data_IF_802715493796
#
_entry.id   IF_802715493796
#
_cell.length_a   1.000
_cell.length_b   1.000
_cell.length_c   1.000
_cell.angle_alpha   90.00
_cell.angle_beta   90.00
_cell.angle_gamma   90.00
#
_symmetry.space_group_name_H-M   'P 1'
#
loop_
_entity.id
_entity.type
_entity.pdbx_description
1 polymer ?
#
# COMPACT_ATOMS: atom_id res chain seq x y z
N UNK A 1 -4.81 23.07 -16.72
CA UNK A 1 -3.37 22.96 -16.52
C UNK A 1 -3.36 22.98 -14.72
N UNK A 2 -3.19 21.49 -14.22
CA UNK A 2 -2.45 21.84 -12.56
C UNK A 2 -1.17 21.18 -12.90
N UNK A 3 -0.29 22.31 -12.91
CA UNK A 3 1.32 22.22 -12.51
C UNK A 3 1.48 21.33 -11.64
N UNK A 4 1.35 19.85 -11.74
CA UNK A 4 2.09 18.94 -10.51
C UNK A 4 3.10 19.31 -9.76
N UNK A 5 3.16 19.19 -8.59
CA UNK A 5 4.10 19.02 -7.49
C UNK A 5 4.32 17.89 -7.41
N UNK A 6 6.07 17.85 -7.55
CA UNK A 6 6.53 16.45 -8.29
C UNK A 6 6.92 15.99 -6.90
N UNK A 7 6.32 16.56 -5.72
CA UNK A 7 7.17 16.36 -4.11
C UNK A 7 5.68 15.46 -4.37
N UNK A 8 6.13 14.60 -3.19
CA UNK A 8 5.05 13.68 -1.83
C UNK A 8 4.72 14.63 -0.98
N UNK A 9 3.14 15.16 -0.93
CA UNK A 9 3.18 15.47 0.41
C UNK A 9 3.27 14.80 1.32
N UNK A 10 3.68 13.53 1.50
CA UNK A 10 3.97 13.16 2.73
C UNK A 10 5.29 11.89 2.64
N UNK A 11 6.07 11.50 3.05
CA UNK A 11 6.97 10.55 3.11
C UNK A 11 6.72 9.58 4.33
N UNK A 12 6.84 8.23 4.18
CA UNK A 12 7.34 7.72 5.89
C UNK A 12 8.19 6.44 5.33
N UNK A 13 9.04 6.32 6.51
CA UNK A 13 9.90 5.68 6.42
C UNK A 13 10.35 4.49 7.40
N UNK A 14 10.25 3.54 7.35
CA UNK A 14 10.26 2.38 8.11
C UNK A 14 11.84 1.08 8.08
N UNK A 15 12.42 1.07 9.05
CA UNK A 15 12.77 -0.10 9.11
C UNK A 15 12.32 -1.76 8.62
N UNK A 16 12.85 -2.21 7.30
CA UNK A 16 12.27 -3.35 6.86
C UNK A 16 11.56 -4.21 7.78
N UNK A 17 12.62 -5.19 9.02
CA UNK A 17 12.43 -6.07 9.78
C UNK A 17 11.05 -6.15 10.74
N UNK A 18 10.81 -4.48 10.48
CA UNK A 18 9.48 -4.30 11.49
C UNK A 18 8.18 -3.35 10.34
N UNK A 19 8.65 -3.77 9.29
CA UNK A 19 7.44 -3.37 8.26
C UNK A 19 6.73 -4.45 7.26
N UNK A 20 5.17 -4.15 7.56
CA UNK A 20 4.63 -5.28 7.34
C UNK A 20 3.39 -4.92 6.16
N UNK A 21 3.93 -5.38 4.47
CA UNK A 21 1.93 -5.00 3.80
C UNK A 21 0.88 -5.93 4.58
N UNK A 22 -0.03 -5.57 4.92
CA UNK A 22 -1.11 -5.93 5.44
C UNK A 22 -2.18 -5.96 4.28
N UNK A 23 -3.26 -6.96 3.73
CA UNK A 23 -3.95 -6.77 2.91
C UNK A 23 -5.82 -7.20 3.59
N UNK A 24 -6.23 -6.56 4.49
CA UNK A 24 -7.45 -6.46 5.05
C UNK A 24 -8.46 -6.84 4.03
N UNK A 25 -9.03 -7.87 4.38
CA UNK A 25 -9.73 -9.01 3.35
C UNK A 25 -11.18 -8.21 3.79
N UNK A 26 -12.06 -7.88 2.29
CA UNK A 26 -13.42 -6.96 2.89
C UNK A 26 -14.12 -7.62 3.38
N UNK A 27 -15.08 -7.27 4.44
CA UNK A 27 -16.22 -8.27 4.98
C UNK A 27 -17.27 -8.58 3.99
N UNK A 28 -17.40 -8.14 3.40
CA UNK A 28 -18.19 -8.78 2.34
C UNK A 28 -17.68 -8.15 0.43
N UNK A 29 -18.18 -9.83 -0.44
CA UNK A 29 -16.79 -9.38 -1.83
C UNK A 29 -17.31 -8.02 -2.44
N UNK A 30 -18.40 -7.46 -2.36
CA UNK A 30 -18.31 -6.69 -2.99
C UNK A 30 -18.08 -4.88 -2.24
N UNK A 31 -17.01 -5.17 -1.22
CA UNK A 31 -15.89 -4.08 -0.60
C UNK A 31 -14.74 -4.17 -0.67
N UNK A 32 -14.44 -3.07 -1.50
CA UNK A 32 -12.74 -2.85 -1.33
C UNK A 32 -11.97 -3.38 -0.56
N UNK A 33 -10.82 -4.05 -1.26
CA UNK A 33 -9.62 -4.53 -0.58
C UNK A 33 -8.54 -3.08 0.20
N UNK A 34 -9.04 -3.18 1.29
CA UNK A 34 -7.83 -2.14 2.19
C UNK A 34 -6.39 -2.84 2.69
N UNK A 35 -5.70 -2.08 1.74
CA UNK A 35 -4.04 -2.35 2.46
C UNK A 35 -3.16 -1.21 2.83
N UNK A 36 -2.47 -1.75 4.05
CA UNK A 36 -2.06 -0.63 4.76
C UNK A 36 -0.35 -1.28 5.09
N UNK A 37 0.29 -0.50 5.11
CA UNK A 37 1.36 -0.49 5.37
C UNK A 37 1.61 -0.65 6.75
N UNK A 38 2.63 -1.39 7.96
CA UNK A 38 2.25 -1.63 9.23
C UNK A 38 3.88 -1.70 9.70
N UNK A 39 3.72 -0.44 10.78
CA UNK A 39 4.98 -1.04 11.58
C UNK A 39 4.86 -0.32 12.97
N UNK A 40 5.39 -0.99 13.82
CA UNK A 40 5.50 -0.53 15.04
C UNK A 40 4.16 -0.17 15.77
N UNK A 41 3.14 -0.52 15.49
CA UNK A 41 1.73 0.28 15.93
C UNK A 41 1.24 1.24 14.92
N UNK A 42 1.67 1.60 14.37
CA UNK A 42 1.47 2.49 12.85
C UNK A 42 0.92 1.98 11.41
N UNK A 43 0.27 2.28 11.07
CA UNK A 43 -0.69 1.92 10.11
C UNK A 43 -0.82 3.29 9.06
N UNK A 44 -0.15 2.96 8.05
CA UNK A 44 -0.30 3.64 6.96
C UNK A 44 -1.45 3.66 5.79
N UNK A 45 -2.68 3.60 5.67
CA UNK A 45 -3.75 3.08 4.54
C UNK A 45 -2.71 3.61 2.54
N UNK A 46 -2.55 2.48 1.99
CA UNK A 46 -2.06 3.00 0.68
C UNK A 46 -3.28 2.26 -0.64
N UNK A 47 -3.35 3.18 -1.88
CA UNK A 47 -3.98 2.74 -2.88
C UNK A 47 -5.85 2.59 -2.46
N UNK A 48 -6.23 3.43 -1.45
CA UNK A 48 -7.30 4.18 -1.15
C UNK A 48 -8.18 4.93 -2.52
N UNK A 49 -7.16 5.42 -3.23
CA UNK A 49 -8.06 5.96 -4.51
C UNK A 49 -7.40 5.18 -5.55
N UNK A 50 -7.19 3.85 -5.47
CA UNK A 50 -7.00 3.06 -6.39
C UNK A 50 -8.02 2.09 -6.70
N UNK A 51 -8.74 1.76 -8.18
CA UNK A 51 -9.71 0.80 -8.18
C UNK A 51 -9.71 -0.18 -7.57
N UNK A 52 -10.17 -1.58 -7.66
CA UNK A 52 -10.11 -2.93 -7.50
C UNK A 52 -8.83 -3.77 -8.16
N UNK A 53 -8.94 -3.50 -9.49
CA UNK A 53 -8.24 -4.26 -10.36
C UNK A 53 -6.60 -3.16 -10.16
N UNK A 54 -6.39 -2.29 -9.73
CA UNK A 54 -5.19 -1.23 -9.87
C UNK A 54 -4.66 -1.88 -8.35
N UNK A 55 -5.72 -2.01 -7.41
CA UNK A 55 -5.65 -2.80 -6.10
C UNK A 55 -4.81 -3.97 -6.45
N UNK A 56 -4.66 -4.85 -7.28
CA UNK A 56 -4.70 -5.94 -7.06
C UNK A 56 -3.57 -5.98 -7.75
N UNK A 57 -3.14 -5.26 -8.59
CA UNK A 57 -1.66 -5.00 -9.33
C UNK A 57 -0.54 -4.04 -8.27
N UNK A 58 -1.20 -3.76 -7.80
CA UNK A 58 -0.43 -3.02 -6.47
C UNK A 58 0.00 -4.21 -5.13
N UNK A 59 -0.76 -5.35 -4.83
CA UNK A 59 -0.55 -6.11 -3.85
C UNK A 59 0.50 -6.91 -4.97
N UNK A 60 0.55 -7.20 -6.02
CA UNK A 60 1.41 -8.30 -6.69
C UNK A 60 2.59 -7.82 -6.90
N UNK A 61 2.83 -6.58 -7.51
CA UNK A 61 4.08 -5.43 -7.15
C UNK A 61 4.82 -5.45 -6.35
N UNK A 62 4.00 -5.39 -5.15
CA UNK A 62 4.47 -5.71 -3.47
C UNK A 62 5.63 -6.85 -3.15
N UNK A 63 4.18 -7.85 -3.36
CA UNK A 63 4.71 -8.81 -3.26
C UNK A 63 6.20 -9.08 -4.39
N UNK A 64 6.18 -9.08 -5.66
CA UNK A 64 7.33 -8.83 -5.87
C UNK A 64 8.94 -7.92 -5.47
N UNK A 65 8.37 -6.42 -5.37
CA UNK A 65 9.58 -5.82 -4.15
C UNK A 65 9.97 -6.79 -3.58
N UNK A 66 9.63 -6.90 -2.34
CA UNK A 66 9.74 -8.01 -1.36
C UNK A 66 10.35 -9.21 -1.60
N UNK A 67 10.00 -9.53 -2.46
CA UNK A 67 10.63 -10.71 -3.17
C UNK A 67 12.10 -10.79 -3.42
N UNK A 68 12.34 -9.53 -4.47
CA UNK A 68 13.66 -9.39 -5.25
C UNK A 68 14.51 -8.86 -3.79
N UNK A 69 14.42 -8.28 -2.91
CA UNK A 69 15.17 -7.82 -1.65
C UNK A 69 15.67 -8.72 -1.13
N UNK A 70 15.50 -10.08 -1.42
CA UNK A 70 15.95 -11.08 -0.74
C UNK A 70 17.65 -11.20 -1.09
#
# INVERSE_FOLDING_TARGET
MKKGNRKPNQVWEYFRIWAFVVVEKPKHPWYPAHIHITSKGEKVPIGDFLTEEEKLSLVENLRNIIASLK
#
